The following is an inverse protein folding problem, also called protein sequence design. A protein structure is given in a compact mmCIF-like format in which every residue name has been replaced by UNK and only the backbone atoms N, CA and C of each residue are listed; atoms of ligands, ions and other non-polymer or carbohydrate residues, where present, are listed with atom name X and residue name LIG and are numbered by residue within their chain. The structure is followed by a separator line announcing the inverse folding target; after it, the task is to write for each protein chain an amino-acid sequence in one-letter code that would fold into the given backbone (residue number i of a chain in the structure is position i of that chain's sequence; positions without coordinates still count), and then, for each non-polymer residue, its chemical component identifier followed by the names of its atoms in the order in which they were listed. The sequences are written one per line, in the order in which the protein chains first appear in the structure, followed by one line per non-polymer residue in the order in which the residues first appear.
data_IF_384988077508
#
_entry.id   IF_384988077508
#
_cell.length_a   1.000
_cell.length_b   1.000
_cell.length_c   1.000
_cell.angle_alpha   90.00
_cell.angle_beta   90.00
_cell.angle_gamma   90.00
#
_symmetry.space_group_name_H-M   'P 1'
#
loop_
_entity.id
_entity.type
_entity.pdbx_description
1 polymer ?
#
# COMPACT_ATOMS: atom_id res chain seq x y z
N UNK A 1 -38.64 8.44 42.72
CA UNK A 1 -38.68 9.76 41.65
C UNK A 1 -37.60 9.44 41.17
N UNK A 2 -36.93 8.70 40.01
CA UNK A 2 -37.23 9.01 38.54
C UNK A 2 -37.27 10.07 37.89
N UNK A 3 -36.14 9.92 37.02
CA UNK A 3 -35.70 10.55 35.69
C UNK A 3 -35.02 9.75 34.96
N UNK A 4 -35.17 8.72 34.07
CA UNK A 4 -34.02 8.78 33.57
C UNK A 4 -34.10 9.47 31.98
N UNK A 5 -33.32 9.60 31.25
CA UNK A 5 -33.33 10.42 29.87
C UNK A 5 -33.59 9.08 28.84
N UNK A 6 -34.38 8.73 28.38
CA UNK A 6 -34.23 7.98 27.16
C UNK A 6 -34.32 8.84 25.89
N UNK A 7 -33.10 8.34 24.96
CA UNK A 7 -32.53 8.79 23.61
C UNK A 7 -33.97 8.53 22.77
N UNK A 8 -34.16 8.90 21.47
CA UNK A 8 -34.92 8.60 20.38
C UNK A 8 -34.40 7.16 19.76
N UNK A 9 -35.49 6.51 19.86
CA UNK A 9 -36.13 5.08 18.87
C UNK A 9 -36.07 4.93 17.50
N UNK A 10 -35.26 5.11 16.97
CA UNK A 10 -35.19 4.74 14.87
C UNK A 10 -36.09 3.58 15.07
N UNK A 11 -37.28 4.17 14.38
CA UNK A 11 -38.56 3.01 14.06
C UNK A 11 -37.74 2.29 12.91
N UNK A 12 -37.22 0.41 12.91
CA UNK A 12 -37.73 0.07 11.97
C UNK A 12 -38.81 -0.34 10.84
N UNK A 13 -38.36 0.76 9.62
CA UNK A 13 -39.18 0.68 8.20
C UNK A 13 -39.25 -0.31 7.71
N UNK A 14 -40.01 -1.54 7.66
CA UNK A 14 -40.44 -2.70 6.77
C UNK A 14 -39.74 -2.81 5.21
N UNK A 15 -38.88 -3.89 4.90
CA UNK A 15 -38.73 -4.19 3.20
C UNK A 15 -39.83 -4.64 2.82
N UNK A 16 -40.72 -4.35 1.31
CA UNK A 16 -41.36 -4.78 1.23
C UNK A 16 -40.75 -5.58 -0.03
N UNK A 17 -41.23 -7.40 0.52
CA UNK A 17 -40.57 -7.76 -0.56
C UNK A 17 -41.51 -8.23 -1.95
N UNK A 18 -41.01 -7.80 -3.07
CA UNK A 18 -41.36 -8.36 -4.16
C UNK A 18 -41.62 -7.20 -5.42
N UNK A 19 -40.74 -7.44 -6.61
CA UNK A 19 -40.91 -7.00 -7.79
C UNK A 19 -39.83 -7.28 -8.48
N UNK A 20 -39.99 -8.14 -9.26
CA UNK A 20 -38.83 -8.69 -10.40
C UNK A 20 -39.36 -7.62 -11.53
N UNK A 21 -38.66 -7.10 -11.91
CA UNK A 21 -38.75 -5.50 -13.18
C UNK A 21 -37.62 -5.61 -13.55
N UNK A 22 -37.25 -6.35 -14.88
CA UNK A 22 -36.00 -5.59 -15.69
C UNK A 22 -35.95 -4.05 -16.21
N UNK A 23 -35.42 -3.36 -15.46
CA UNK A 23 -34.97 -1.96 -15.67
C UNK A 23 -34.11 -1.88 -16.89
N UNK A 24 -34.75 -1.64 -18.17
CA UNK A 24 -33.85 -1.31 -19.20
C UNK A 24 -34.70 -0.01 -18.97
N UNK A 25 -33.88 0.91 -18.53
CA UNK A 25 -33.75 2.42 -19.42
C UNK A 25 -32.88 2.62 -19.85
N UNK A 26 -33.14 2.94 -21.07
CA UNK A 26 -32.07 3.79 -22.30
C UNK A 26 -31.57 4.61 -21.88
N UNK A 27 -30.69 5.74 -22.09
CA UNK A 27 -30.19 7.17 -22.27
C UNK A 27 -30.50 7.25 -23.12
N UNK A 28 -31.05 8.34 -23.48
CA UNK A 28 -31.09 8.70 -24.85
C UNK A 28 -30.11 10.19 -25.27
N UNK A 29 -29.08 9.07 -26.73
CA UNK A 29 -28.39 10.01 -27.17
C UNK A 29 -27.51 9.03 -28.11
N UNK A 30 -27.09 7.68 -27.88
CA UNK A 30 -26.22 6.84 -28.13
C UNK A 30 -26.77 6.49 -30.02
N UNK A 31 -25.71 6.67 -31.02
CA UNK A 31 -26.42 5.67 -32.60
C UNK A 31 -26.26 4.17 -32.64
N UNK A 32 -26.96 3.96 -32.99
CA UNK A 32 -26.37 2.71 -33.06
C UNK A 32 -25.59 1.72 -34.00
N UNK A 33 -24.67 1.06 -33.14
CA UNK A 33 -23.66 0.54 -34.14
C UNK A 33 -22.35 0.98 -33.35
N UNK A 34 -22.01 1.59 -32.78
CA UNK A 34 -20.98 1.57 -31.47
C UNK A 34 -20.50 0.35 -30.94
N UNK A 35 -19.54 -0.69 -31.26
CA UNK A 35 -18.70 -1.86 -30.18
C UNK A 35 -18.58 -1.59 -29.28
N UNK A 36 -18.75 0.04 -28.70
CA UNK A 36 -18.28 -0.11 -27.40
C UNK A 36 -19.36 -0.45 -25.98
N UNK A 37 -18.97 -1.61 -25.32
CA UNK A 37 -19.53 -1.94 -24.00
C UNK A 37 -19.25 -0.82 -23.46
N UNK A 38 -20.49 -0.47 -22.52
CA UNK A 38 -20.44 0.14 -21.35
C UNK A 38 -19.31 -0.49 -20.07
N UNK A 39 -19.63 -1.57 -20.01
CA UNK A 39 -18.21 -2.30 -19.71
C UNK A 39 -16.63 -1.82 -20.04
N UNK A 40 -16.57 -0.99 -20.81
CA UNK A 40 -15.21 -1.51 -21.09
C UNK A 40 -14.53 0.17 -21.06
N UNK A 41 -15.53 0.81 -19.93
CA UNK A 41 -15.43 2.32 -19.06
C UNK A 41 -14.60 1.90 -17.82
N UNK A 42 -13.78 1.53 -18.07
CA UNK A 42 -13.30 1.12 -16.33
C UNK A 42 -12.48 2.34 -16.49
N UNK A 43 -13.19 3.38 -15.34
CA UNK A 43 -12.12 4.44 -15.57
C UNK A 43 -10.33 3.81 -15.42
N UNK A 44 -10.05 4.90 -16.46
CA UNK A 44 -7.77 4.76 -16.80
C UNK A 44 -7.82 5.94 -15.48
N UNK A 45 -7.20 5.11 -14.17
CA UNK A 45 -7.30 5.97 -13.27
C UNK A 45 -6.25 7.22 -13.92
N UNK A 46 -6.82 8.46 -14.00
CA UNK A 46 -5.55 9.52 -14.60
C UNK A 46 -3.93 9.36 -13.39
N UNK A 47 -3.32 8.55 -13.43
CA UNK A 47 -2.22 9.03 -12.92
C UNK A 47 -2.34 10.66 -12.52
N UNK A 48 -2.56 10.73 -11.61
CA UNK A 48 -2.00 12.11 -10.68
C UNK A 48 -1.32 11.77 -9.97
N UNK A 49 -0.17 11.62 -11.08
CA UNK A 49 1.72 12.18 -10.86
C UNK A 49 1.46 12.89 -9.71
N UNK A 50 1.13 12.33 -8.80
CA UNK A 50 1.20 13.39 -7.42
C UNK A 50 2.71 13.90 -7.45
N UNK A 51 2.32 15.21 -8.22
CA UNK A 51 3.84 15.87 -8.07
C UNK A 51 4.62 16.02 -7.06
N UNK A 52 5.63 15.27 -7.01
CA UNK A 52 6.71 14.84 -6.01
C UNK A 52 6.65 16.17 -5.51
N UNK A 53 6.52 16.27 -4.39
CA UNK A 53 6.56 17.18 -3.53
C UNK A 53 7.75 18.56 -3.33
N UNK A 54 7.71 18.87 -4.56
CA UNK A 54 9.31 19.59 -4.81
C UNK A 54 8.78 21.02 -4.42
N UNK A 55 10.01 20.54 -2.91
CA UNK A 55 10.23 22.22 -2.57
C UNK A 55 11.16 23.07 -3.13
N UNK A 56 10.10 24.57 -3.05
CA UNK A 56 10.09 25.71 -3.74
C UNK A 56 11.33 26.50 -2.94
N UNK A 57 12.30 26.86 -4.03
CA UNK A 57 13.13 27.42 -3.29
C UNK A 57 13.50 28.99 -4.37
N UNK A 58 13.80 29.63 -3.58
CA UNK A 58 14.25 31.43 -3.92
C UNK A 58 13.06 31.69 -4.68
N UNK A 59 13.48 32.29 -6.04
CA UNK A 59 12.57 32.75 -6.79
C UNK A 59 10.81 31.99 -7.19
N UNK A 60 11.21 30.77 -7.11
CA UNK A 60 9.98 29.88 -7.27
C UNK A 60 8.88 30.09 -6.11
N UNK A 61 8.91 30.71 -5.21
CA UNK A 61 7.96 31.30 -3.95
C UNK A 61 7.60 32.39 -4.19
N UNK A 62 6.26 32.22 -4.46
CA UNK A 62 5.45 33.79 -5.48
C UNK A 62 4.96 33.95 -4.14
N UNK A 63 4.29 33.18 -3.28
CA UNK A 63 3.67 34.24 -1.96
C UNK A 63 4.04 35.02 -1.25
N UNK A 64 3.44 36.04 -0.81
CA UNK A 64 3.83 36.96 0.44
C UNK A 64 2.85 37.61 1.39
N UNK A 65 2.74 37.49 2.63
CA UNK A 65 4.31 37.66 2.98
C UNK A 65 4.47 36.00 3.80
N UNK A 66 5.54 36.18 3.97
CA UNK A 66 6.02 34.31 4.56
C UNK A 66 6.62 35.27 6.07
N UNK A 67 7.04 33.67 6.82
CA UNK A 67 7.26 33.56 8.11
C UNK A 67 8.79 33.07 7.43
N UNK A 68 10.32 33.75 7.53
CA UNK A 68 11.37 33.68 8.13
C UNK A 68 12.02 32.84 8.80
N UNK A 69 12.78 32.09 8.96
CA UNK A 69 13.84 30.87 9.74
C UNK A 69 14.96 31.49 9.55
N UNK A 70 16.00 31.41 10.36
CA UNK A 70 17.49 31.60 9.43
C UNK A 70 17.68 30.19 9.57
N UNK A 71 19.10 29.68 9.30
CA UNK A 71 19.98 28.32 9.07
C UNK A 71 19.78 28.06 11.04
N UNK A 72 20.38 28.85 11.71
CA UNK A 72 20.31 28.71 13.29
C UNK A 72 19.16 28.64 14.22
N UNK A 73 18.05 28.53 13.34
CA UNK A 73 16.77 28.54 14.05
C UNK A 73 15.96 29.90 14.82
N UNK A 74 17.21 31.08 14.92
CA UNK A 74 16.48 32.52 14.95
C UNK A 74 15.54 32.54 14.04
N UNK A 75 14.24 32.96 14.73
CA UNK A 75 13.01 33.64 13.77
C UNK A 75 13.23 34.99 13.11
N UNK A 76 13.18 35.55 12.25
CA UNK A 76 13.10 36.87 11.71
C UNK A 76 11.21 37.74 11.59
N UNK A 77 10.56 36.64 11.42
CA UNK A 77 9.41 36.91 11.88
C UNK A 77 8.35 37.01 10.29
N UNK A 78 7.46 37.69 9.96
CA UNK A 78 7.09 37.91 8.89
C UNK A 78 7.24 38.94 8.21
N UNK A 79 7.88 38.67 7.18
CA UNK A 79 8.58 39.22 6.04
C UNK A 79 8.43 39.30 4.51
N UNK A 80 8.25 40.70 4.05
CA UNK A 80 7.83 40.31 2.76
C UNK A 80 9.27 39.28 2.35
N UNK A 81 8.49 38.77 0.87
CA UNK A 81 9.28 37.95 -0.05
C UNK A 81 10.48 38.32 -0.52
N UNK A 82 10.52 39.66 -0.95
CA UNK A 82 11.65 40.65 -1.71
C UNK A 82 13.10 40.49 -0.10
N UNK A 83 12.50 40.95 0.92
CA UNK A 83 13.11 40.97 2.04
C UNK A 83 14.12 39.76 2.49
N UNK A 84 13.29 38.58 2.52
CA UNK A 84 13.71 37.40 2.99
C UNK A 84 14.49 36.75 1.95
N UNK A 85 14.26 36.94 0.51
CA UNK A 85 15.12 36.83 -0.83
C UNK A 85 16.82 37.80 -0.48
N UNK A 86 16.45 39.24 -0.29
CA UNK A 86 17.73 39.57 0.41
C UNK A 86 18.60 39.46 1.52
N UNK A 87 17.60 38.95 2.33
CA UNK A 87 18.80 38.31 3.87
C UNK A 87 19.00 36.60 3.37
N UNK A 88 18.49 36.09 2.11
CA UNK A 88 19.18 34.63 2.16
C UNK A 88 20.36 34.97 0.97
N UNK A 89 20.54 35.71 0.14
CA UNK A 89 21.57 36.82 -0.55
C UNK A 89 22.81 36.80 0.09
N UNK A 90 22.43 38.06 1.06
CA UNK A 90 23.37 38.04 2.03
C UNK A 90 24.36 37.40 2.70
N UNK A 91 23.49 36.01 3.09
CA UNK A 91 24.52 34.86 4.02
C UNK A 91 24.49 34.16 2.84
N UNK A 92 24.90 34.14 1.78
CA UNK A 92 25.14 33.24 0.32
C UNK A 92 24.33 31.91 0.56
N UNK A 93 22.73 31.91 0.66
CA UNK A 93 22.02 31.13 0.82
C UNK A 93 21.20 30.80 0.31
N UNK A 94 20.40 29.83 0.47
CA UNK A 94 18.62 29.40 -0.65
C UNK A 94 17.67 30.05 0.43
N UNK A 95 16.28 30.46 -0.34
CA UNK A 95 15.57 30.61 0.60
C UNK A 95 14.46 29.00 -0.05
N UNK A 96 14.47 28.17 1.09
CA UNK A 96 13.59 26.86 0.98
C UNK A 96 12.51 27.04 1.36
N UNK A 97 11.14 26.70 1.21
CA UNK A 97 9.99 26.33 1.45
C UNK A 97 9.40 25.02 2.22
N UNK A 98 9.62 25.27 3.54
CA UNK A 98 9.51 24.19 4.55
C UNK A 98 8.16 23.47 4.67
N UNK A 99 7.06 24.79 4.93
CA UNK A 99 6.17 24.48 5.28
C UNK A 99 4.84 25.26 4.25
N UNK A 100 4.51 24.62 3.00
CA UNK A 100 3.43 25.55 2.00
C UNK A 100 2.02 25.49 2.45
N UNK A 101 1.58 25.04 3.97
CA UNK A 101 0.29 24.97 3.88
C UNK A 101 -0.04 25.52 5.25
N UNK A 102 1.12 26.40 5.53
CA UNK A 102 0.95 26.94 6.88
C UNK A 102 0.32 28.69 6.48
N UNK A 103 -0.44 29.50 7.22
CA UNK A 103 -0.29 30.77 6.64
C UNK A 103 -0.15 31.58 8.19
N UNK A 104 1.29 32.69 7.62
CA UNK A 104 1.58 32.65 6.70
C UNK A 104 2.72 31.18 6.07
N UNK A 105 2.77 31.08 5.16
CA UNK A 105 3.66 30.20 4.75
C UNK A 105 5.21 30.25 5.29
N UNK A 106 6.26 28.90 5.81
CA UNK A 106 7.02 28.89 6.59
C UNK A 106 8.34 28.97 5.56
N UNK A 107 9.35 29.70 5.76
CA UNK A 107 9.94 29.62 4.33
C UNK A 107 11.48 29.74 5.59
N UNK A 108 12.77 29.18 5.30
CA UNK A 108 14.11 28.46 5.98
C UNK A 108 14.91 29.07 5.17
N UNK A 109 16.03 29.90 5.50
CA UNK A 109 17.09 30.03 4.91
C UNK A 109 18.23 28.88 5.15
N UNK A 110 18.54 28.20 4.14
CA UNK A 110 19.65 27.22 4.18
C UNK A 110 20.34 26.51 2.82
N UNK A 111 21.28 26.06 3.05
CA UNK A 111 21.75 25.56 1.84
C UNK A 111 20.66 24.23 1.40
N UNK A 112 20.38 23.98 0.28
CA UNK A 112 19.06 23.43 -0.57
C UNK A 112 19.65 22.12 -0.90
N UNK A 113 20.99 21.92 -1.93
CA UNK A 113 21.69 21.33 -1.63
C UNK A 113 22.22 20.34 -0.68
N UNK A 114 22.37 20.54 0.59
CA UNK A 114 22.72 19.81 1.64
C UNK A 114 21.39 19.10 2.22
N UNK A 115 20.49 19.87 2.48
CA UNK A 115 19.34 19.22 2.54
C UNK A 115 18.70 18.34 1.66
N UNK A 116 18.89 18.63 0.09
CA UNK A 116 18.34 17.07 -0.11
C UNK A 116 19.34 16.59 -0.08
N UNK A 117 20.55 16.45 -0.23
CA UNK A 117 21.39 15.07 0.27
C UNK A 117 20.61 14.22 1.54
N UNK A 118 20.92 15.30 2.50
CA UNK A 118 20.59 14.71 4.23
C UNK A 118 19.44 14.12 3.60
N UNK A 119 18.07 14.71 3.41
CA UNK A 119 16.97 14.25 3.06
C UNK A 119 16.96 13.16 2.23
N UNK A 120 18.00 12.57 1.13
CA UNK A 120 18.21 11.52 0.68
C UNK A 120 18.72 10.42 0.80
N UNK A 121 19.94 10.48 1.96
CA UNK A 121 20.44 9.88 3.01
C UNK A 121 19.33 9.50 3.94
N UNK A 122 18.64 10.09 4.98
CA UNK A 122 17.76 9.67 5.06
C UNK A 122 16.83 8.73 5.18
N UNK A 123 16.13 9.26 3.78
CA UNK A 123 15.14 8.07 3.04
C UNK A 123 15.42 6.63 2.77
N UNK A 124 16.54 6.70 2.26
CA UNK A 124 17.89 5.46 1.78
C UNK A 124 18.27 4.87 2.93
N UNK A 125 18.41 5.27 4.05
CA UNK A 125 18.42 4.76 5.49
C UNK A 125 17.17 4.13 5.63
N UNK A 126 16.01 4.90 6.03
CA UNK A 126 14.81 4.45 6.14
C UNK A 126 14.23 3.42 5.37
N UNK A 127 14.48 3.34 3.90
CA UNK A 127 14.54 2.21 3.04
C UNK A 127 14.76 0.82 3.38
N UNK A 128 16.22 1.15 3.57
CA UNK A 128 17.03 -0.24 4.05
C UNK A 128 16.59 -0.43 5.02
N UNK A 129 16.07 -0.18 6.22
CA UNK A 129 15.64 -0.29 7.61
C UNK A 129 14.54 -1.47 7.45
N UNK A 130 13.67 -0.85 6.13
CA UNK A 130 12.13 -1.29 5.88
C UNK A 130 12.56 -2.88 5.34
N UNK A 131 12.23 -3.67 6.63
CA UNK A 131 11.62 -5.33 5.95
C UNK A 131 11.25 -5.02 5.44
N UNK A 132 11.43 -5.69 4.09
CA UNK A 132 10.67 -5.64 2.93
C UNK A 132 9.96 -7.57 2.79
N UNK A 133 8.90 -7.55 3.00
CA UNK A 133 8.49 -9.27 3.28
C UNK A 133 8.22 -9.44 1.97
N UNK A 134 8.61 -10.27 1.20
CA UNK A 134 8.79 -11.03 0.27
C UNK A 134 7.77 -12.29 0.28
N UNK A 135 7.49 -12.51 -0.47
CA UNK A 135 6.22 -13.62 -0.78
C UNK A 135 6.77 -14.60 -1.56
N UNK A 136 7.44 -15.68 -0.44
CA UNK A 136 8.73 -16.64 -1.66
C UNK A 136 7.60 -17.98 -1.52
N UNK A 137 7.67 -18.34 -3.02
CA UNK A 137 6.38 -19.62 -3.88
C UNK A 137 7.80 -20.95 -3.70
N UNK A 138 7.26 -21.79 -2.88
CA UNK A 138 7.73 -23.27 -2.41
C UNK A 138 6.95 -24.23 -2.90
N UNK A 139 7.36 -25.12 -4.25
CA UNK A 139 6.86 -25.95 -5.07
C UNK A 139 6.24 -27.16 -4.79
N UNK A 140 5.13 -28.22 -4.97
CA UNK A 140 5.61 -29.51 -4.24
C UNK A 140 4.16 -30.32 -5.24
N UNK A 141 5.00 -31.60 -5.34
CA UNK A 141 4.46 -32.61 -6.61
C UNK A 141 3.41 -33.68 -5.73
N UNK A 142 2.75 -34.41 -5.92
CA UNK A 142 2.22 -35.46 -5.60
C UNK A 142 3.15 -36.62 -5.94
N UNK A 143 3.16 -37.19 -4.63
CA UNK A 143 4.12 -38.20 -4.82
C UNK A 143 5.92 -38.18 -4.74
N UNK A 144 6.24 -37.12 -3.70
CA UNK A 144 7.05 -36.38 -3.52
C UNK A 144 8.26 -37.40 -2.35
N UNK A 145 9.37 -37.77 -2.81
CA UNK A 145 10.33 -38.56 -2.14
C UNK A 145 10.19 -37.80 -0.44
N UNK A 146 10.81 -38.33 0.52
CA UNK A 146 10.81 -37.75 1.82
C UNK A 146 11.98 -37.14 1.90
N UNK A 147 13.27 -37.57 1.43
CA UNK A 147 14.43 -36.48 1.24
C UNK A 147 14.08 -35.03 0.89
N UNK A 148 13.17 -35.33 -0.49
CA UNK A 148 12.92 -33.89 -1.10
C UNK A 148 11.68 -33.05 -0.54
N UNK A 149 11.00 -33.68 0.55
CA UNK A 149 10.27 -33.05 1.17
C UNK A 149 10.92 -31.96 1.83
N UNK A 150 11.20 -33.09 2.66
CA UNK A 150 12.54 -32.42 3.99
C UNK A 150 13.23 -31.12 3.64
N UNK A 151 14.09 -31.36 2.82
CA UNK A 151 14.72 -30.15 2.10
C UNK A 151 13.60 -28.96 1.89
N UNK A 152 12.32 -29.01 1.00
CA UNK A 152 11.72 -27.65 0.71
C UNK A 152 11.09 -27.37 1.99
N UNK A 153 10.69 -28.37 3.21
CA UNK A 153 10.19 -28.09 4.46
C UNK A 153 11.25 -26.98 5.30
N UNK A 154 12.55 -27.63 5.00
CA UNK A 154 13.94 -26.97 5.39
C UNK A 154 13.49 -25.26 5.15
N UNK A 155 13.59 -25.39 3.56
CA UNK A 155 13.62 -23.92 2.92
C UNK A 155 13.08 -22.84 3.48
N UNK A 156 11.21 -23.51 3.70
CA UNK A 156 10.24 -22.89 3.88
C UNK A 156 10.24 -22.13 5.44
N UNK A 157 10.37 -23.21 6.68
CA UNK A 157 11.22 -22.84 7.85
C UNK A 157 12.00 -21.41 7.54
N UNK A 158 13.36 -21.81 7.07
CA UNK A 158 14.26 -20.66 6.40
C UNK A 158 13.14 -19.19 6.18
N UNK A 159 12.40 -19.55 5.15
CA UNK A 159 11.98 -18.39 4.87
C UNK A 159 11.08 -17.78 5.24
N UNK A 160 10.33 -18.40 6.72
CA UNK A 160 9.60 -18.14 7.60
C UNK A 160 10.26 -17.27 8.83
N UNK A 161 11.45 -17.63 9.23
CA UNK A 161 12.17 -17.40 10.05
C UNK A 161 13.42 -16.02 9.70
N UNK A 162 12.74 -15.78 8.49
CA UNK A 162 13.51 -14.60 7.55
C UNK A 162 12.28 -13.12 7.45
N UNK A 163 11.06 -13.63 8.11
CA UNK A 163 10.10 -13.15 8.50
C UNK A 163 9.12 -13.03 7.34
N UNK A 164 9.89 -13.96 6.12
CA UNK A 164 8.81 -13.60 4.78
C UNK A 164 7.88 -14.97 5.00
N UNK A 165 6.44 -14.31 3.81
CA UNK A 165 5.39 -15.01 3.63
C UNK A 165 5.51 -16.63 2.82
N UNK A 166 5.37 -17.47 3.23
CA UNK A 166 5.63 -18.84 2.21
C UNK A 166 4.25 -18.88 1.59
N UNK A 167 4.02 -18.84 0.20
CA UNK A 167 3.31 -19.21 -0.45
C UNK A 167 3.84 -21.03 -1.01
N UNK A 168 3.12 -22.04 -0.49
CA UNK A 168 3.16 -23.58 -0.62
C UNK A 168 2.26 -23.67 -1.98
N UNK A 169 2.79 -23.98 -3.28
CA UNK A 169 2.02 -24.33 -4.31
C UNK A 169 1.79 -25.89 -4.44
N UNK A 170 0.70 -26.63 -4.12
CA UNK A 170 1.27 -28.26 -5.25
C UNK A 170 0.33 -28.41 -6.69
N UNK A 171 1.11 -28.70 -6.98
CA UNK A 171 1.12 -28.97 -9.02
C UNK A 171 0.53 -30.13 -9.29
N UNK A 172 -0.57 -30.08 -9.58
CA UNK A 172 -1.38 -31.46 -10.26
C UNK A 172 -0.75 -31.44 -11.64
N UNK A 173 -0.45 -33.21 -12.34
CA UNK A 173 -0.22 -32.95 -13.34
C UNK A 173 -1.88 -34.13 -13.83
N UNK A 174 -2.23 -33.28 -15.43
CA UNK A 174 -3.56 -33.84 -15.77
C UNK A 174 -4.47 -34.37 -15.10
N UNK A 175 -4.45 -35.56 -14.98
CA UNK A 175 -5.19 -36.52 -14.14
C UNK A 175 -5.09 -36.82 -12.47
N UNK A 176 -4.10 -36.14 -11.94
CA UNK A 176 -4.03 -35.99 -10.73
C UNK A 176 -4.96 -35.43 -10.13
N UNK A 177 -5.67 -34.09 -10.76
CA UNK A 177 -6.52 -33.44 -10.00
C UNK A 177 -7.55 -34.29 -9.50
N UNK A 178 -8.08 -35.47 -9.83
CA UNK A 178 -8.66 -36.35 -9.12
C UNK A 178 -8.21 -36.84 -7.71
N UNK A 179 -7.12 -37.11 -7.70
CA UNK A 179 -6.53 -37.01 -6.23
C UNK A 179 -6.46 -35.67 -5.23
N UNK A 180 -7.34 -34.77 -5.11
CA UNK A 180 -6.98 -33.94 -4.62
C UNK A 180 -6.44 -34.05 -2.62
N UNK A 181 -6.77 -35.26 -2.24
CA UNK A 181 -6.71 -36.09 -1.08
C UNK A 181 -5.44 -36.51 -0.59
N UNK A 182 -4.89 -36.88 -2.02
CA UNK A 182 -3.04 -36.59 -1.54
C UNK A 182 -2.38 -35.25 -1.45
N UNK A 183 -2.97 -34.27 -2.23
CA UNK A 183 -2.09 -33.30 -2.22
C UNK A 183 -2.58 -32.36 -0.86
N UNK A 184 -3.51 -32.85 -0.59
CA UNK A 184 -4.09 -31.64 1.15
C UNK A 184 -3.34 -32.85 1.84
N UNK A 185 -3.35 -34.12 2.11
CA UNK A 185 -2.23 -34.70 3.13
C UNK A 185 -1.41 -34.08 2.90
N UNK A 186 -0.35 -33.52 1.96
CA UNK A 186 1.01 -33.55 1.90
C UNK A 186 1.10 -32.22 2.70
N UNK A 187 0.21 -30.77 2.25
CA UNK A 187 0.01 -29.60 2.48
C UNK A 187 -0.35 -29.55 4.20
N UNK A 188 -1.15 -30.19 4.64
CA UNK A 188 -1.51 -30.71 6.03
C UNK A 188 -0.09 -31.38 6.90
N UNK A 189 0.44 -32.01 6.01
CA UNK A 189 1.75 -32.57 6.88
C UNK A 189 2.97 -31.09 6.50
N UNK A 190 2.90 -30.64 5.59
CA UNK A 190 3.52 -29.20 5.98
C UNK A 190 3.38 -28.23 6.80
N UNK A 191 2.03 -28.37 6.97
CA UNK A 191 1.27 -27.13 7.97
C UNK A 191 1.67 -27.91 9.20
N UNK A 192 1.39 -29.01 9.45
CA UNK A 192 1.88 -29.54 10.86
C UNK A 192 3.99 -29.45 11.01
N UNK A 193 4.32 -29.70 10.26
CA UNK A 193 5.61 -29.64 10.70
C UNK A 193 6.39 -27.77 10.60
N UNK A 194 5.76 -26.86 10.16
CA UNK A 194 5.67 -25.38 10.39
C UNK A 194 4.92 -24.88 11.28
N UNK A 195 4.22 -25.87 11.92
CA UNK A 195 3.25 -25.08 12.90
C UNK A 195 3.73 -24.02 14.31
N UNK A 196 5.50 -24.45 14.24
CA UNK A 196 5.93 -23.48 15.59
C UNK A 196 6.63 -22.67 14.90
N UNK A 197 7.05 -22.37 13.91
CA UNK A 197 7.57 -21.11 13.21
C UNK A 197 6.70 -20.18 11.90
N UNK A 198 5.30 -21.03 11.58
CA UNK A 198 4.44 -19.93 10.86
C UNK A 198 2.89 -20.31 11.70
N UNK A 199 2.10 -19.70 10.95
CA UNK A 199 0.29 -19.94 10.90
C UNK A 199 0.00 -19.38 9.65
N UNK A 200 -1.05 -20.47 9.42
CA UNK A 200 -1.53 -20.42 8.27
C UNK A 200 -2.47 -18.81 8.14
N UNK A 201 -1.94 -18.40 6.89
CA UNK A 201 -2.83 -17.33 6.75
C UNK A 201 -4.18 -17.23 5.85
N UNK A 202 -4.13 -18.58 4.65
CA UNK A 202 -4.45 -18.97 3.65
C UNK A 202 -4.71 -20.40 3.87
N UNK A 203 -5.67 -21.06 4.22
CA UNK A 203 -6.02 -22.72 3.75
C UNK A 203 -5.76 -22.97 2.47
N UNK A 204 -5.24 -24.45 2.21
CA UNK A 204 -5.25 -25.21 1.42
C UNK A 204 -6.94 -24.73 -0.11
N UNK A 205 -6.38 -23.83 -0.89
CA UNK A 205 -7.00 -23.98 -1.83
C UNK A 205 -7.03 -23.94 -3.21
N UNK A 206 -7.53 -24.88 -4.04
CA UNK A 206 -7.44 -25.19 -5.18
C UNK A 206 -7.44 -24.00 -6.15
N UNK A 207 -6.20 -23.25 -6.88
CA UNK A 207 -6.03 -22.20 -7.91
C UNK A 207 -6.03 -22.96 -9.48
N UNK A 208 -7.19 -23.25 -10.20
CA UNK A 208 -7.22 -24.07 -11.20
C UNK A 208 -6.48 -25.37 -11.20
N UNK A 209 -5.65 -25.80 -11.53
CA UNK A 209 -4.69 -26.83 -11.67
C UNK A 209 -3.71 -27.05 -10.86
N UNK A 210 -3.60 -26.16 -9.85
CA UNK A 210 -2.41 -26.02 -8.81
C UNK A 210 -3.53 -26.21 -7.18
N UNK A 211 -2.95 -26.13 -6.04
CA UNK A 211 -3.33 -26.27 -4.55
C UNK A 211 -2.43 -25.43 -4.47
N UNK A 212 -3.05 -24.34 -3.55
CA UNK A 212 -1.94 -23.44 -3.03
C UNK A 212 -2.91 -22.93 -1.23
N UNK A 213 -1.70 -23.28 -0.66
CA UNK A 213 -1.61 -22.22 0.75
C UNK A 213 -0.85 -21.46 1.32
N UNK A 214 -0.85 -19.93 1.98
CA UNK A 214 -0.01 -19.30 2.73
C UNK A 214 0.10 -19.39 3.79
N UNK A 215 1.51 -19.61 4.67
CA UNK A 215 1.98 -19.48 5.63
C UNK A 215 2.65 -17.99 6.32
N UNK A 216 1.94 -17.32 7.01
CA UNK A 216 2.83 -16.32 7.35
C UNK A 216 3.90 -16.68 8.57
N UNK A 217 4.97 -15.84 8.86
CA UNK A 217 5.76 -16.08 9.89
C UNK A 217 4.65 -15.57 11.27
N UNK A 218 5.32 -16.64 12.19
CA UNK A 218 4.70 -16.09 13.88
C UNK A 218 4.87 -14.76 14.43
#
# INVERSE_FOLDING_TARGET
MAAAHRGPDFAAAGRPSGLRGSWQSRAPGVPRGCPFSLSDLEARPLSTNEREKRVRVNRMIRISPVRVITGDGEQLGVLPIEEALAAALERGLDLVEVAPTARPPVVKIMDYGKFKFEEAKAARAAKKKQHIIQLKEVKYRPGIDDHDFDFKTRHAREFLGDGNKVKVTMMFRGRQIAHLDLGRAVLDRVAASLADVGKIEMDAKLEGRNMTMVLAPR
#
